data_IF_606931461306
#
_entry.id   IF_606931461306
#
_cell.length_a   1.000
_cell.length_b   1.000
_cell.length_c   1.000
_cell.angle_alpha   90.00
_cell.angle_beta   90.00
_cell.angle_gamma   90.00
#
_symmetry.space_group_name_H-M   'P 1'
#
loop_
_entity.id
_entity.type
_entity.pdbx_description
1 polymer ?
#
# COMPACT_ATOMS: atom_id res chain seq x y z
N UNK A 1 23.91 0.55 -12.39
CA UNK A 1 23.14 -0.30 -12.10
C UNK A 1 21.90 -0.05 -12.06
N UNK A 2 20.74 -0.99 -12.61
CA UNK A 2 19.34 -0.38 -12.79
C UNK A 2 18.88 -1.20 -11.17
N UNK A 3 18.75 -0.10 -10.72
CA UNK A 3 17.92 -0.85 -9.65
C UNK A 3 16.55 -1.54 -9.79
N UNK A 4 16.20 -2.75 -9.50
CA UNK A 4 15.32 -3.60 -8.96
C UNK A 4 13.60 -2.91 -8.65
N UNK A 5 13.21 -2.34 -9.82
CA UNK A 5 11.98 -2.34 -9.86
C UNK A 5 11.11 -1.83 -9.02
N UNK A 6 10.91 -0.42 -8.65
CA UNK A 6 9.41 0.46 -8.90
C UNK A 6 8.66 0.06 -9.83
N UNK A 7 8.08 -0.46 -10.10
CA UNK A 7 7.01 -1.45 -11.02
C UNK A 7 5.89 -2.17 -10.02
N UNK A 8 4.34 -1.75 -11.25
CA UNK A 8 4.11 -2.45 -10.61
C UNK A 8 3.96 -4.14 -10.78
N UNK A 9 2.63 -4.96 -10.88
CA UNK A 9 3.25 -6.14 -11.43
C UNK A 9 2.90 -6.62 -12.26
N UNK A 10 2.73 -5.83 -13.58
CA UNK A 10 2.53 -5.95 -14.91
C UNK A 10 4.03 -5.76 -15.33
N UNK A 11 4.95 -4.79 -14.26
CA UNK A 11 6.31 -4.38 -14.77
C UNK A 11 6.66 -2.79 -15.15
N UNK A 12 5.38 -2.24 -15.17
CA UNK A 12 5.22 -0.80 -15.00
C UNK A 12 5.93 0.32 -14.21
N UNK A 13 6.19 0.56 -14.77
CA UNK A 13 7.15 1.73 -13.62
C UNK A 13 6.20 2.60 -13.03
N UNK A 14 6.54 2.79 -11.39
CA UNK A 14 5.22 3.46 -10.20
C UNK A 14 6.35 4.85 -10.03
N UNK A 15 6.11 5.85 -9.82
CA UNK A 15 6.76 6.90 -9.05
C UNK A 15 5.75 7.45 -7.83
N UNK A 16 6.35 8.52 -7.22
CA UNK A 16 5.58 9.44 -5.87
C UNK A 16 4.51 10.46 -6.97
N UNK A 17 2.95 10.01 -6.59
CA UNK A 17 1.91 11.06 -6.72
C UNK A 17 1.03 10.18 -8.32
N UNK A 18 1.70 8.78 -8.39
CA UNK A 18 0.90 7.70 -9.05
C UNK A 18 -0.85 7.27 -8.41
N UNK A 19 -1.47 7.10 -9.23
CA UNK A 19 -2.34 5.96 -8.60
C UNK A 19 -2.14 4.57 -8.64
N UNK A 20 -2.32 3.58 -7.92
CA UNK A 20 -2.30 2.31 -7.92
C UNK A 20 -2.93 1.66 -7.40
N UNK A 21 -4.16 0.70 -7.99
CA UNK A 21 -4.88 -0.57 -7.21
C UNK A 21 -3.99 -1.24 -6.33
N UNK A 22 -4.33 -1.37 -4.95
CA UNK A 22 -3.75 -2.31 -3.94
C UNK A 22 -4.46 -3.57 -4.97
N UNK A 23 -3.79 -5.14 -5.12
CA UNK A 23 -4.03 -6.48 -5.71
C UNK A 23 -4.43 -6.99 -4.88
N UNK A 24 -3.13 -7.50 -4.40
CA UNK A 24 -3.07 -8.36 -3.10
C UNK A 24 -2.15 -7.82 -1.68
N UNK A 25 -2.53 -8.18 -0.55
CA UNK A 25 -1.32 -8.10 0.06
C UNK A 25 -0.96 -9.46 0.66
N UNK A 26 0.07 -9.39 1.32
CA UNK A 26 0.62 -10.32 2.23
C UNK A 26 0.18 -11.17 3.29
N UNK A 27 -0.74 -11.99 3.13
CA UNK A 27 -1.10 -12.82 4.67
C UNK A 27 -0.33 -12.25 6.02
N UNK A 28 1.22 -12.56 6.02
CA UNK A 28 2.38 -13.05 7.19
C UNK A 28 2.11 -11.46 7.72
N UNK A 29 1.97 -10.61 6.21
CA UNK A 29 2.03 -8.97 6.61
C UNK A 29 0.86 -8.21 7.79
N UNK A 30 -0.31 -8.66 7.14
CA UNK A 30 -1.56 -9.06 7.41
C UNK A 30 -1.93 -9.29 9.13
N UNK A 31 -1.33 -10.75 9.30
CA UNK A 31 -1.46 -11.19 10.29
C UNK A 31 -0.78 -10.57 11.51
N UNK A 32 0.28 -9.56 11.14
CA UNK A 32 0.87 -8.72 12.10
C UNK A 32 0.63 -7.59 12.89
N UNK A 33 -1.03 -7.66 12.39
CA UNK A 33 -1.83 -6.48 12.93
C UNK A 33 -2.60 -6.73 13.81
N UNK A 34 -3.27 -5.68 14.52
CA UNK A 34 -4.02 -6.43 15.79
C UNK A 34 -6.08 -6.89 15.04
N UNK A 35 -6.28 -7.67 15.77
CA UNK A 35 -7.59 -8.29 14.82
C UNK A 35 -8.48 -7.39 14.01
N UNK A 36 -8.70 -5.88 15.12
CA UNK A 36 -9.67 -5.02 14.43
C UNK A 36 -9.00 -3.93 13.39
N UNK A 37 -7.53 -4.31 13.21
CA UNK A 37 -7.16 -3.54 12.42
C UNK A 37 -6.84 -4.17 10.97
N UNK A 38 -6.59 -5.64 10.97
CA UNK A 38 -6.85 -6.49 10.39
C UNK A 38 -7.78 -6.18 9.06
N UNK A 39 -8.94 -6.46 9.79
CA UNK A 39 -10.22 -5.83 8.57
C UNK A 39 -10.12 -4.62 7.72
N UNK A 40 -9.50 -3.70 8.38
CA UNK A 40 -9.21 -2.51 8.11
C UNK A 40 -7.96 -2.39 6.54
N UNK A 41 -6.91 -2.86 7.27
CA UNK A 41 -5.96 -3.74 6.08
C UNK A 41 -6.53 -4.45 4.47
N UNK A 42 -7.33 -5.25 5.18
CA UNK A 42 -7.67 -6.43 4.25
C UNK A 42 -9.06 -5.65 3.28
N UNK A 43 -9.77 -4.39 3.75
CA UNK A 43 -10.70 -3.56 3.34
C UNK A 43 -9.58 -2.57 2.20
N UNK A 44 -8.75 -2.51 2.29
CA UNK A 44 -7.11 -1.81 1.42
C UNK A 44 -7.62 -2.22 -0.24
N UNK A 45 -7.15 -3.71 -0.49
CA UNK A 45 -7.55 -4.77 -1.50
C UNK A 45 -8.76 -4.05 -1.80
N UNK A 46 -8.26 -3.50 -3.68
CA UNK A 46 -8.96 -4.06 -4.38
C UNK A 46 -9.66 -1.83 -4.63
N UNK A 47 -9.10 -0.88 -3.49
CA UNK A 47 -9.10 0.36 -3.54
C UNK A 47 -8.62 0.71 -4.00
N UNK A 48 -8.09 1.75 -4.66
CA UNK A 48 -7.28 3.24 -5.26
C UNK A 48 -6.37 3.88 -4.44
N UNK A 49 -5.26 3.77 -4.56
CA UNK A 49 -4.32 5.09 -3.63
C UNK A 49 -3.33 5.64 -4.49
N UNK A 50 -2.92 6.76 -3.86
CA UNK A 50 -1.50 7.53 -4.28
C UNK A 50 -0.46 6.85 -3.74
N UNK A 51 0.46 6.92 -4.13
CA UNK A 51 1.59 6.44 -3.62
C UNK A 51 2.64 8.01 -2.80
N UNK A 52 2.80 8.15 -1.92
CA UNK A 52 2.79 8.91 -0.77
C UNK A 52 4.52 9.36 -1.11
N UNK A 53 5.12 8.16 -1.10
CA UNK A 53 6.28 8.65 -1.23
C UNK A 53 7.18 6.90 -1.43
N UNK A 54 8.76 6.76 -1.46
CA UNK A 54 9.29 5.99 -1.76
C UNK A 54 10.24 5.86 -0.96
N UNK A 55 10.63 4.55 -0.52
CA UNK A 55 11.74 4.54 1.12
C UNK A 55 12.78 4.22 0.44
N UNK A 56 14.48 4.43 1.18
CA UNK A 56 15.58 4.44 0.69
C UNK A 56 15.90 3.10 -0.12
N UNK A 57 15.01 2.68 0.15
CA UNK A 57 15.04 0.83 -1.16
C UNK A 57 14.51 0.82 -2.05
N UNK A 58 13.78 1.42 -2.06
CA UNK A 58 12.96 2.08 -3.60
C UNK A 58 11.53 1.00 -3.32
N UNK A 59 10.84 0.81 -2.37
CA UNK A 59 9.62 0.26 -1.65
C UNK A 59 8.64 1.40 -2.14
N UNK A 60 7.78 1.42 -2.75
CA UNK A 60 6.77 2.65 -2.80
C UNK A 60 5.76 2.15 -1.46
N UNK A 61 4.91 3.21 -0.74
CA UNK A 61 4.06 3.05 0.71
C UNK A 61 3.09 3.93 0.20
N UNK A 62 2.19 3.41 0.37
CA UNK A 62 0.57 4.56 0.40
C UNK A 62 0.26 4.64 1.81
N UNK A 63 -0.33 5.58 2.38
CA UNK A 63 -1.15 6.19 3.21
C UNK A 63 -2.83 5.71 3.34
N UNK A 64 -3.16 5.29 4.37
CA UNK A 64 -4.68 5.42 4.30
C UNK A 64 -5.19 6.03 6.03
N UNK A 65 -5.76 6.46 5.78
CA UNK A 65 -6.64 7.67 7.16
C UNK A 65 -8.33 6.95 6.93
N UNK A 66 -8.73 6.75 8.13
CA UNK A 66 -9.88 6.16 8.81
C UNK A 66 -10.43 7.30 10.06
N UNK A 67 -11.42 7.56 10.04
CA UNK A 67 -12.00 8.17 10.91
C UNK A 67 -12.77 7.11 11.92
N UNK A 68 -12.50 7.09 13.29
CA UNK A 68 -13.49 6.36 14.16
C UNK A 68 -14.71 7.24 14.23
N UNK A 69 -16.26 6.55 14.85
CA UNK A 69 -17.38 7.08 15.48
C UNK A 69 -16.85 8.24 16.24
N UNK A 70 -15.70 8.38 17.56
CA UNK A 70 -15.35 9.06 18.20
C UNK A 70 -14.65 10.71 17.55
N UNK A 71 -14.32 10.27 16.04
CA UNK A 71 -13.64 11.30 15.37
C UNK A 71 -12.44 11.41 15.32
N UNK A 72 -11.80 10.14 15.84
CA UNK A 72 -9.95 9.95 16.21
C UNK A 72 -9.80 9.63 14.93
N UNK A 73 -8.60 10.23 14.33
CA UNK A 73 -8.02 9.85 12.68
C UNK A 73 -6.86 8.88 13.11
N UNK A 74 -7.58 7.54 12.79
CA UNK A 74 -5.97 6.27 12.45
C UNK A 74 -5.63 6.53 11.54
N UNK A 75 -4.09 6.86 11.16
CA UNK A 75 -3.53 6.83 9.92
C UNK A 75 -2.63 5.49 9.80
N UNK A 76 -2.54 4.36 8.65
CA UNK A 76 -1.98 3.70 8.49
C UNK A 76 -0.75 3.96 7.19
N UNK A 77 0.01 3.22 7.62
CA UNK A 77 1.35 3.68 6.03
C UNK A 77 1.92 2.32 5.81
N UNK A 78 1.37 1.57 4.58
CA UNK A 78 1.41 0.17 4.07
C UNK A 78 3.13 0.60 3.07
N UNK A 79 3.87 -0.03 3.24
CA UNK A 79 4.66 -0.52 2.18
C UNK A 79 4.46 -1.95 0.73
N UNK A 80 4.33 -1.37 -0.38
CA UNK A 80 3.63 -2.19 -1.33
C UNK A 80 5.09 -2.86 -2.37
N UNK A 81 4.41 -4.38 -2.19
CA UNK A 81 5.16 -5.40 -3.08
C UNK A 81 4.79 -4.95 -4.84
N UNK A 82 5.86 -5.00 -5.27
CA UNK A 82 5.30 -4.91 -7.19
C UNK A 82 4.03 -5.97 -7.51
N UNK A 83 3.97 -7.01 -6.64
CA UNK A 83 2.95 -7.84 -7.12
C UNK A 83 1.70 -7.77 -6.32
N UNK A 84 1.53 -6.69 -5.13
CA UNK A 84 0.59 -6.11 -4.49
C UNK A 84 -0.01 -4.52 -5.09
N UNK A 85 0.59 -4.61 -5.88
CA UNK A 85 -0.18 -3.03 -7.00
C UNK A 85 0.09 -3.47 -8.16
N UNK A 86 -1.06 -2.49 -8.21
CA UNK A 86 -1.39 -2.34 -10.47
C UNK A 86 -1.51 -0.97 -10.57
N UNK A 87 -0.71 -0.57 -11.41
CA UNK A 87 -0.79 1.15 -11.75
C UNK A 87 -1.77 1.30 -12.82
N UNK A 88 -2.32 2.58 -12.57
CA UNK A 88 -3.49 2.98 -13.61
C UNK A 88 -3.31 3.67 -14.48
#
# INVERSE_FOLDING_TARGET
>A
MQDPKLCDCHGKPVAIGDIVRIVTLNQEFIENFPSEERILIESMIGQFFKIYGIDEFGQPWVSKEWHDEDGVMQTHIIALDPEEMERI
#
